data_IF_687973427569
#
_entry.id   IF_687973427569
#
_cell.length_a   1.000
_cell.length_b   1.000
_cell.length_c   1.000
_cell.angle_alpha   90.00
_cell.angle_beta   90.00
_cell.angle_gamma   90.00
#
_symmetry.space_group_name_H-M   'P 1'
#
loop_
_entity.id
_entity.type
_entity.pdbx_description
1 polymer ?
#
# COMPACT_ATOMS: atom_id res chain seq x y z
N UNK A 1 0.61 16.66 -6.25
CA UNK A 1 -0.27 15.60 -6.32
C UNK A 1 0.03 13.96 -6.63
N UNK A 2 -0.16 14.14 -7.98
CA UNK A 2 0.68 13.18 -8.65
C UNK A 2 1.84 12.85 -8.73
N UNK A 3 2.94 13.74 -8.17
CA UNK A 3 4.05 13.10 -8.42
C UNK A 3 4.59 12.08 -6.47
N UNK A 4 3.54 12.38 -5.43
CA UNK A 4 3.70 11.70 -3.99
C UNK A 4 2.80 10.20 -4.61
N UNK A 5 1.99 9.95 -5.53
CA UNK A 5 1.50 9.00 -6.34
C UNK A 5 2.70 8.36 -7.08
N UNK A 6 3.46 8.94 -7.80
CA UNK A 6 3.99 8.47 -9.02
C UNK A 6 5.55 7.78 -7.86
N UNK A 7 5.59 8.27 -6.89
CA UNK A 7 7.17 7.99 -5.97
C UNK A 7 6.71 6.66 -5.35
N UNK A 8 5.64 6.56 -5.48
CA UNK A 8 4.98 5.57 -4.28
C UNK A 8 4.83 3.88 -5.31
N UNK A 9 3.86 4.21 -6.71
CA UNK A 9 3.39 3.68 -7.43
C UNK A 9 3.26 4.20 -9.19
N UNK A 10 4.95 4.06 -9.13
CA UNK A 10 5.73 4.75 -10.33
C UNK A 10 4.73 4.37 -11.89
N UNK A 11 4.44 3.03 -12.12
CA UNK A 11 3.87 2.85 -13.47
C UNK A 11 1.83 3.29 -13.32
N UNK A 12 1.50 4.05 -12.48
CA UNK A 12 -0.27 4.61 -11.71
C UNK A 12 -0.21 5.18 -13.12
N UNK A 13 -1.33 5.21 -13.57
CA UNK A 13 -2.23 5.39 -14.71
C UNK A 13 -3.39 6.87 -14.16
N UNK A 14 -2.77 7.41 -13.15
CA UNK A 14 -3.82 8.56 -12.71
C UNK A 14 -4.35 9.49 -13.16
N UNK A 15 -5.60 9.70 -12.96
CA UNK A 15 -6.61 10.50 -13.72
C UNK A 15 -7.49 11.30 -12.63
N UNK A 16 -7.56 12.39 -12.46
CA UNK A 16 -8.18 13.55 -11.78
C UNK A 16 -9.85 13.58 -12.24
N UNK A 17 -10.76 12.65 -10.91
CA UNK A 17 -12.08 12.65 -11.40
C UNK A 17 -12.95 12.96 -10.09
N UNK A 18 -13.82 13.49 -9.91
CA UNK A 18 -14.64 14.34 -8.68
C UNK A 18 -13.90 15.08 -7.89
N UNK A 19 -12.60 15.74 -7.87
CA UNK A 19 -11.59 16.20 -7.15
C UNK A 19 -10.51 15.17 -6.15
N UNK A 20 -10.70 14.34 -7.37
CA UNK A 20 -9.92 12.64 -6.40
C UNK A 20 -8.88 12.68 -7.47
N UNK A 21 -7.73 11.96 -7.15
CA UNK A 21 -7.01 11.27 -8.36
C UNK A 21 -7.47 9.56 -8.04
N UNK A 22 -6.90 9.05 -9.14
CA UNK A 22 -7.66 7.75 -9.05
C UNK A 22 -6.96 7.19 -10.32
N UNK A 23 -6.43 5.86 -10.44
CA UNK A 23 -6.02 4.92 -11.54
C UNK A 23 -5.08 3.68 -10.92
N UNK A 24 -5.27 2.75 -12.02
CA UNK A 24 -4.47 1.44 -11.40
C UNK A 24 -3.12 1.84 -11.29
N UNK A 25 -2.55 0.48 -10.66
CA UNK A 25 -0.92 0.50 -10.47
C UNK A 25 -0.05 -0.49 -10.27
N UNK A 26 0.84 -0.73 -10.25
CA UNK A 26 1.17 -2.07 -9.57
C UNK A 26 1.77 -1.79 -8.05
N UNK A 27 2.43 -2.61 -7.38
CA UNK A 27 2.43 -2.71 -6.30
C UNK A 27 3.96 -2.96 -5.99
N UNK A 28 4.65 -3.25 -7.38
CA UNK A 28 6.56 -3.28 -7.12
C UNK A 28 7.30 -2.18 -6.17
N UNK A 29 7.36 -0.98 -6.54
CA UNK A 29 7.81 -0.37 -6.04
C UNK A 29 7.25 0.27 -4.31
N UNK A 30 5.92 -0.15 -4.36
CA UNK A 30 5.71 -0.15 -2.71
C UNK A 30 6.28 -1.08 -1.85
N UNK A 31 6.24 -2.57 -2.46
CA UNK A 31 6.69 -3.69 -1.89
C UNK A 31 8.75 -3.38 -1.17
N UNK A 32 9.18 -2.57 -2.44
CA UNK A 32 10.45 -2.44 -2.49
C UNK A 32 10.53 -1.07 -1.16
N UNK A 33 9.75 -0.36 -0.54
CA UNK A 33 10.03 1.02 -0.40
C UNK A 33 9.39 0.37 1.47
N UNK A 34 8.51 -0.75 1.77
CA UNK A 34 8.09 -0.88 2.92
C UNK A 34 9.68 -2.35 3.63
N UNK A 35 9.97 -2.90 2.68
CA UNK A 35 11.36 -3.60 2.51
C UNK A 35 12.29 -2.53 3.13
N UNK A 36 12.89 -1.32 2.42
CA UNK A 36 13.42 -0.52 2.75
C UNK A 36 13.80 0.39 3.81
N UNK A 37 12.20 0.28 4.57
CA UNK A 37 12.02 1.47 5.27
C UNK A 37 11.34 0.16 6.92
N UNK A 38 12.23 -1.01 6.42
CA UNK A 38 11.57 -1.84 7.98
C UNK A 38 10.44 -2.18 8.06
N UNK A 39 9.33 -1.92 7.43
CA UNK A 39 7.71 -1.99 8.02
C UNK A 39 7.27 -3.37 7.79
N UNK A 40 7.62 -4.21 7.17
CA UNK A 40 6.92 -5.56 6.48
C UNK A 40 5.81 -6.00 6.91
N UNK A 41 6.15 -5.37 8.76
CA UNK A 41 4.95 -6.71 9.73
C UNK A 41 4.21 -5.76 9.91
N UNK A 42 3.78 -4.06 9.84
CA UNK A 42 3.28 -3.16 10.08
C UNK A 42 2.36 -2.76 8.43
N UNK A 43 2.67 -3.41 6.97
CA UNK A 43 2.36 -3.36 5.73
C UNK A 43 1.27 -4.76 5.83
N UNK A 44 1.98 -5.61 5.82
CA UNK A 44 1.42 -7.27 6.48
C UNK A 44 0.09 -6.97 7.20
N UNK A 45 0.25 -6.58 8.39
CA UNK A 45 -0.83 -6.47 9.57
C UNK A 45 -2.30 -5.58 8.62
N UNK A 46 -1.67 -4.38 8.45
CA UNK A 46 -2.26 -3.44 7.67
C UNK A 46 -3.43 -3.69 6.39
N UNK A 47 -2.74 -4.50 5.50
CA UNK A 47 -3.59 -5.37 4.35
C UNK A 47 -4.09 -6.35 4.77
N UNK A 48 -4.03 -7.43 6.09
CA UNK A 48 -4.79 -8.51 6.35
C UNK A 48 -6.00 -7.79 6.81
N UNK A 49 -6.01 -6.66 7.88
CA UNK A 49 -6.80 -5.70 8.27
C UNK A 49 -7.58 -5.43 7.38
N UNK A 50 -7.41 -5.09 6.48
CA UNK A 50 -8.08 -4.13 5.33
C UNK A 50 -8.98 -5.22 4.56
N UNK A 51 -8.58 -6.55 4.99
CA UNK A 51 -8.99 -8.15 3.96
C UNK A 51 -10.36 -7.68 4.15
N UNK A 52 -11.34 -7.79 3.40
CA UNK A 52 -13.02 -8.09 3.62
C UNK A 52 -13.14 -9.41 3.55
N UNK A 53 -14.03 -9.81 4.61
CA UNK A 53 -14.33 -11.35 4.60
C UNK A 53 -15.25 -11.51 3.33
N UNK A 54 -14.89 -13.00 2.50
CA UNK A 54 -15.65 -13.26 1.18
C UNK A 54 -15.32 -12.58 0.19
N UNK A 55 -14.10 -11.76 0.21
CA UNK A 55 -13.62 -10.81 -1.22
C UNK A 55 -12.14 -10.79 -1.15
N UNK A 56 -11.99 -11.21 -2.33
CA UNK A 56 -10.59 -11.15 -3.22
C UNK A 56 -9.89 -9.49 -2.93
N UNK A 57 -10.28 -8.98 -2.06
CA UNK A 57 -9.75 -7.50 -1.84
C UNK A 57 -9.36 -6.85 -0.47
N UNK A 58 -8.28 -6.58 -0.59
CA UNK A 58 -8.30 -5.57 0.61
C UNK A 58 -8.29 -4.05 0.69
N UNK A 59 -8.31 -3.42 1.30
CA UNK A 59 -8.18 -1.70 1.51
C UNK A 59 -7.48 -1.13 2.45
N UNK A 60 -6.38 -0.28 1.96
CA UNK A 60 -5.78 0.48 2.99
C UNK A 60 -5.13 1.40 2.91
N UNK A 61 -5.07 2.61 3.80
CA UNK A 61 -4.79 3.91 3.86
C UNK A 61 -3.14 4.33 4.00
N UNK A 62 -2.38 5.07 3.37
CA UNK A 62 -1.69 5.98 3.24
C UNK A 62 -1.26 7.23 3.57
N UNK A 63 -0.57 8.00 4.79
CA UNK A 63 -0.65 9.22 4.94
C UNK A 63 0.08 9.97 3.68
N UNK A 64 -1.07 11.01 3.08
CA UNK A 64 -0.57 11.67 1.85
C UNK A 64 1.00 12.57 2.02
N UNK A 65 0.76 13.22 3.11
CA UNK A 65 1.79 14.06 3.58
C UNK A 65 3.47 13.05 3.29
N UNK A 66 3.43 12.17 3.93
CA UNK A 66 4.79 11.00 4.30
C UNK A 66 4.87 10.53 2.67
N UNK A 67 4.01 10.58 1.88
CA UNK A 67 4.33 10.03 0.44
C UNK A 67 4.48 10.98 -0.36
N UNK A 68 4.51 12.34 0.03
CA UNK A 68 5.00 13.52 -0.79
C UNK A 68 6.56 13.26 -0.72
N UNK A 69 6.94 13.23 -0.04
CA UNK A 69 8.92 12.50 0.29
C UNK A 69 9.35 11.38 0.23
N UNK A 70 7.70 10.56 -0.54
CA UNK A 70 9.02 9.32 -0.97
C UNK A 70 8.70 7.94 -0.25
N UNK A 71 8.26 8.43 1.48
CA UNK A 71 8.02 7.33 2.19
C UNK A 71 6.94 6.80 2.69
N UNK A 72 6.57 5.80 3.24
CA UNK A 72 4.96 4.78 3.57
C UNK A 72 5.31 5.22 4.90
N UNK A 73 3.41 5.42 5.25
CA UNK A 73 2.88 5.66 6.90
C UNK A 73 1.59 5.03 6.30
N UNK A 74 1.12 4.03 7.22
CA UNK A 74 0.15 3.53 7.42
C UNK A 74 -1.11 4.61 8.19
N UNK A 75 -1.99 4.49 8.15
CA UNK A 75 -3.25 5.72 8.73
C UNK A 75 -4.34 5.01 8.79
N UNK A 76 -5.18 4.82 10.03
CA UNK A 76 -6.86 4.20 10.23
C UNK A 76 -7.77 5.78 10.17
N UNK A 77 -6.83 6.57 10.59
CA UNK A 77 -7.79 8.23 10.52
C UNK A 77 -7.67 9.20 9.08
N UNK A 78 -8.56 9.62 9.07
CA UNK A 78 -8.75 11.05 8.20
C UNK A 78 -7.73 11.95 8.91
N UNK A 79 -6.28 12.13 8.13
CA UNK A 79 -5.06 13.26 8.14
C UNK A 79 -5.56 14.53 7.26
N UNK A 80 -5.02 15.59 7.95
CA UNK A 80 -5.25 17.10 7.70
C UNK A 80 -5.27 17.30 6.29
N UNK A 81 -3.99 16.70 5.30
CA UNK A 81 -4.28 17.17 4.28
C UNK A 81 -4.80 15.97 3.18
N UNK A 82 -5.35 14.90 4.06
CA UNK A 82 -6.15 13.64 3.58
C UNK A 82 -5.49 12.45 3.54
N UNK A 83 -5.98 11.07 3.15
CA UNK A 83 -5.30 10.10 2.65
C UNK A 83 -4.86 9.32 1.81
N UNK A 84 -4.05 8.71 1.21
CA UNK A 84 -3.99 8.19 -0.17
C UNK A 84 -4.75 6.57 -0.10
N UNK A 85 -6.14 6.39 -0.49
CA UNK A 85 -6.61 5.23 -0.39
C UNK A 85 -6.13 3.99 -1.26
N UNK A 86 -5.46 3.16 -0.73
CA UNK A 86 -5.09 1.78 -1.55
C UNK A 86 -6.23 0.41 -1.65
N UNK A 87 -6.73 0.51 -2.91
CA UNK A 87 -7.69 -0.67 -3.05
C UNK A 87 -6.85 -1.60 -3.68
N UNK A 88 -6.64 -3.18 -3.77
CA UNK A 88 -6.20 -4.21 -4.05
C UNK A 88 -7.24 -4.97 -4.28
N UNK A 89 -7.49 -5.85 -5.50
CA UNK A 89 -8.16 -6.78 -5.59
C UNK A 89 -7.63 -8.38 -6.39
N UNK A 90 -7.54 -9.29 -5.78
CA UNK A 90 -6.11 -10.35 -6.65
C UNK A 90 -7.01 -11.58 -6.44
N UNK A 91 -7.51 -12.93 -7.28
CA UNK A 91 -7.75 -14.10 -7.50
C UNK A 91 -7.01 -15.27 -5.82
N UNK A 92 -6.17 -14.84 -5.45
CA UNK A 92 -5.66 -15.17 -4.24
C UNK A 92 -5.26 -14.10 -3.66
N UNK A 93 -6.00 -13.21 -2.59
CA UNK A 93 -5.75 -12.42 -2.21
C UNK A 93 -4.45 -12.19 -1.27
N UNK A 94 -4.96 -13.77 -0.45
CA UNK A 94 -4.06 -13.95 0.72
C UNK A 94 -2.15 -14.14 0.32
N UNK A 95 -2.31 -15.01 -0.94
CA UNK A 95 -1.40 -15.18 -1.40
C UNK A 95 -0.41 -14.04 -2.08
N UNK A 96 -1.43 -13.03 -2.11
CA UNK A 96 -0.80 -11.84 -3.20
C UNK A 96 -0.33 -10.98 -2.06
N UNK A 97 -0.90 -11.12 -0.46
CA UNK A 97 0.16 -10.26 0.76
C UNK A 97 1.28 -10.83 0.99
N UNK A 98 1.18 -12.64 0.91
CA UNK A 98 2.69 -12.51 0.91
C UNK A 98 3.84 -12.69 0.17
N UNK A 99 3.20 -12.45 -1.31
CA UNK A 99 4.27 -11.80 -1.92
C UNK A 99 4.99 -10.45 -1.63
N UNK A 100 3.88 -9.46 -1.49
CA UNK A 100 3.81 -7.99 -1.48
C UNK A 100 4.86 -7.90 -0.11
N UNK A 101 3.96 -8.63 0.99
CA UNK A 101 4.67 -8.12 2.34
C UNK A 101 4.93 -9.44 3.13
N UNK A 102 5.56 -10.15 2.88
CA UNK A 102 6.23 -11.85 3.44
C UNK A 102 6.34 -11.91 4.75
N UNK A 103 6.25 -12.74 5.54
CA UNK A 103 6.30 -12.78 7.20
C UNK A 103 7.75 -12.52 7.24
N UNK A 104 8.19 -11.60 8.21
CA UNK A 104 9.48 -11.46 9.39
C UNK A 104 9.92 -12.38 10.39
N UNK A 105 10.90 -12.95 10.78
CA UNK A 105 11.04 -13.68 11.95
C UNK A 105 12.81 -12.90 12.26
N UNK A 106 12.60 -12.03 13.42
CA UNK A 106 13.92 -11.41 13.98
C UNK A 106 13.95 -10.32 13.49
N UNK A 107 12.83 -9.76 12.47
CA UNK A 107 13.48 -8.68 11.06
C UNK A 107 14.01 -9.01 9.60
N UNK A 108 14.13 -10.24 10.06
CA UNK A 108 14.65 -10.75 8.32
C UNK A 108 13.28 -11.37 7.81
N UNK A 109 13.31 -11.40 6.40
CA UNK A 109 12.45 -11.99 5.55
C UNK A 109 12.23 -13.76 5.65
N UNK A 110 11.56 -14.13 6.02
CA UNK A 110 11.30 -15.64 5.79
C UNK A 110 11.37 -15.97 4.26
N UNK A 111 12.06 -16.89 3.77
CA UNK A 111 11.97 -17.12 2.42
C UNK A 111 10.77 -18.28 2.81
N UNK A 112 9.74 -18.45 1.69
CA UNK A 112 8.55 -19.80 1.18
C UNK A 112 9.32 -20.32 0.58
#
# INVERSE_FOLDING_TARGET
>A
MKAALLGIFPTGEFELAEGEMKGPADLDRFSELIRRQKILDTARSQMQKGVRKGKNRTVFSLNKQVATVGKISFVDYRTVLGTISVSVEADDIDAFIDRVAPMTVNGEEVKQ
#
